data_IF_775141267636
#
_entry.id   IF_775141267636
#
_cell.length_a   1.000
_cell.length_b   1.000
_cell.length_c   1.000
_cell.angle_alpha   90.00
_cell.angle_beta   90.00
_cell.angle_gamma   90.00
#
_symmetry.space_group_name_H-M   'P 1'
#
loop_
_entity.id
_entity.type
_entity.pdbx_description
1 polymer ?
#
# COMPACT_ATOMS: atom_id res chain seq x y z
N UNK A 1 -46.01 -38.17 17.58
CA UNK A 1 -44.57 -37.45 17.44
C UNK A 1 -44.75 -36.13 17.95
N UNK A 2 -44.41 -35.95 19.38
CA UNK A 2 -44.65 -34.65 19.76
C UNK A 2 -43.24 -33.74 19.18
N UNK A 3 -43.56 -33.01 18.71
CA UNK A 3 -42.71 -31.54 18.32
C UNK A 3 -42.41 -30.81 19.45
N UNK A 4 -40.53 -30.68 19.63
CA UNK A 4 -39.84 -30.10 20.46
C UNK A 4 -40.59 -28.70 20.13
N UNK A 5 -41.01 -27.78 21.56
CA UNK A 5 -41.44 -26.91 21.56
C UNK A 5 -40.15 -25.80 20.98
N UNK A 6 -41.07 -24.39 20.02
CA UNK A 6 -40.35 -23.44 19.35
C UNK A 6 -39.09 -22.90 20.34
N UNK A 7 -39.18 -22.46 21.51
CA UNK A 7 -38.63 -22.43 22.56
C UNK A 7 -37.07 -22.52 22.80
N UNK A 8 -36.96 -24.23 22.84
CA UNK A 8 -36.01 -25.05 23.09
C UNK A 8 -35.46 -24.71 21.89
N UNK A 9 -35.58 -24.89 20.48
CA UNK A 9 -35.47 -24.90 19.06
C UNK A 9 -34.31 -23.62 18.71
N UNK A 10 -34.73 -22.46 19.39
CA UNK A 10 -34.56 -21.07 19.25
C UNK A 10 -33.31 -20.79 20.26
N UNK A 11 -33.28 -21.64 21.26
CA UNK A 11 -32.15 -21.69 22.06
C UNK A 11 -30.95 -22.78 21.93
N UNK A 12 -31.04 -24.15 21.01
CA UNK A 12 -30.13 -24.23 20.30
C UNK A 12 -29.52 -23.67 19.53
N UNK A 13 -30.57 -23.14 18.40
CA UNK A 13 -29.45 -21.87 17.81
C UNK A 13 -28.90 -20.52 17.94
N UNK A 14 -29.13 -20.54 19.38
CA UNK A 14 -28.37 -19.24 20.10
C UNK A 14 -27.26 -19.78 20.75
N UNK A 15 -27.41 -21.23 20.81
CA UNK A 15 -26.38 -21.56 21.61
C UNK A 15 -25.15 -21.81 20.78
N UNK A 16 -25.77 -22.51 19.54
CA UNK A 16 -24.92 -22.76 18.19
C UNK A 16 -23.89 -21.40 17.23
N UNK A 17 -24.69 -20.25 17.59
CA UNK A 17 -24.33 -18.72 17.40
C UNK A 17 -22.83 -18.92 18.21
N UNK A 18 -23.41 -18.42 19.52
CA UNK A 18 -22.55 -18.46 20.45
C UNK A 18 -21.27 -18.84 20.31
N UNK A 19 -21.26 -20.36 19.97
CA UNK A 19 -20.19 -21.50 19.33
C UNK A 19 -19.32 -20.99 18.60
N UNK A 20 -20.06 -20.72 17.28
CA UNK A 20 -19.48 -21.08 16.46
C UNK A 20 -18.23 -18.81 16.26
N UNK A 21 -19.50 -18.15 16.78
CA UNK A 21 -18.76 -16.72 17.34
C UNK A 21 -17.35 -16.67 17.64
N UNK A 22 -17.31 -17.24 18.68
CA UNK A 22 -16.41 -17.67 19.43
C UNK A 22 -15.47 -18.13 18.94
N UNK A 23 -15.75 -19.17 18.33
CA UNK A 23 -14.76 -19.97 17.28
C UNK A 23 -13.83 -19.36 16.38
N UNK A 24 -15.03 -18.41 15.34
CA UNK A 24 -14.65 -17.51 14.61
C UNK A 24 -13.39 -16.33 15.24
N UNK A 25 -13.64 -16.01 16.35
CA UNK A 25 -13.27 -14.92 16.74
C UNK A 25 -11.70 -15.34 17.45
N UNK A 26 -11.40 -16.70 17.47
CA UNK A 26 -10.36 -17.19 18.42
C UNK A 26 -9.15 -17.41 17.36
N UNK A 27 -9.94 -18.35 16.31
CA UNK A 27 -9.09 -19.00 15.01
C UNK A 27 -9.16 -17.86 14.16
N UNK A 28 -9.64 -16.39 14.38
CA UNK A 28 -9.37 -15.80 13.30
C UNK A 28 -8.10 -14.38 13.85
N UNK A 29 -8.31 -14.40 15.19
CA UNK A 29 -7.34 -13.72 15.70
C UNK A 29 -5.98 -14.28 15.72
N UNK A 30 -5.66 -15.64 15.83
CA UNK A 30 -4.82 -16.21 15.54
C UNK A 30 -4.08 -16.67 14.28
N UNK A 31 -4.98 -16.70 13.13
CA UNK A 31 -4.26 -16.34 12.33
C UNK A 31 -4.04 -15.11 11.87
N UNK A 32 -4.74 -14.05 11.70
CA UNK A 32 -4.95 -12.67 11.11
C UNK A 32 -3.30 -12.01 12.03
N UNK A 33 -2.86 -12.29 13.51
CA UNK A 33 -1.93 -11.77 13.57
C UNK A 33 -0.69 -12.30 13.28
N UNK A 34 -0.65 -13.60 12.31
CA UNK A 34 0.10 -14.56 11.37
C UNK A 34 0.87 -13.80 10.33
N UNK A 35 -0.68 -13.47 9.66
CA UNK A 35 -0.33 -12.65 8.34
C UNK A 35 0.23 -11.51 8.14
N UNK A 36 -0.36 -10.49 9.43
CA UNK A 36 0.06 -9.14 9.73
C UNK A 36 1.15 -8.95 10.39
N UNK A 37 2.18 -9.72 11.21
CA UNK A 37 3.07 -9.80 11.49
C UNK A 37 4.93 -10.39 10.68
N UNK A 38 4.72 -10.81 9.77
CA UNK A 38 5.33 -10.91 8.53
C UNK A 38 6.08 -9.03 7.94
N UNK A 39 6.58 -8.40 8.50
CA UNK A 39 7.30 -7.54 8.32
C UNK A 39 7.66 -7.95 6.89
N UNK A 40 7.41 -7.46 5.62
CA UNK A 40 7.65 -7.08 4.11
C UNK A 40 8.42 -5.99 4.34
N UNK A 41 9.50 -5.87 4.83
CA UNK A 41 10.58 -5.02 5.16
C UNK A 41 11.77 -5.33 5.52
N UNK A 42 12.37 -6.04 4.20
CA UNK A 42 13.91 -6.44 4.18
C UNK A 42 14.20 -4.92 3.81
N UNK A 43 15.31 -4.05 4.92
CA UNK A 43 16.08 -2.93 4.59
C UNK A 43 16.20 -2.66 3.32
N UNK A 44 15.96 -2.08 2.16
CA UNK A 44 16.59 -1.76 0.85
C UNK A 44 18.09 -1.67 1.04
N UNK A 45 18.72 -2.71 0.62
CA UNK A 45 20.21 -2.87 0.82
C UNK A 45 20.82 -2.33 -0.36
N UNK A 46 21.71 -1.07 0.20
CA UNK A 46 22.46 -0.42 -0.78
C UNK A 46 22.57 -0.98 -2.23
N UNK A 47 22.98 -0.96 -2.92
CA UNK A 47 23.15 -1.80 -4.38
C UNK A 47 24.70 -1.94 -4.15
N UNK A 48 25.65 -1.56 -3.55
CA UNK A 48 26.88 -1.34 -2.99
C UNK A 48 26.81 -2.87 -2.07
N UNK A 49 25.82 -2.67 -1.08
CA UNK A 49 25.92 -3.89 -0.01
C UNK A 49 26.02 -5.39 -0.95
N UNK A 50 24.56 -5.40 -1.78
CA UNK A 50 24.36 -6.56 -2.47
C UNK A 50 25.62 -6.96 -3.17
N UNK A 51 26.41 -6.12 -4.35
CA UNK A 51 27.60 -6.55 -4.67
C UNK A 51 28.37 -6.70 -4.43
N UNK A 52 28.64 -6.32 -3.29
CA UNK A 52 29.77 -6.72 -1.97
C UNK A 52 29.38 -8.66 -1.59
N UNK A 53 28.37 -8.58 -1.32
CA UNK A 53 27.86 -9.77 -0.68
C UNK A 53 27.92 -10.53 -1.88
N UNK A 54 27.51 -10.30 -3.05
CA UNK A 54 27.03 -11.39 -3.73
C UNK A 54 28.55 -11.76 -4.25
N UNK A 55 29.73 -10.78 -4.72
CA UNK A 55 31.16 -10.97 -5.16
C UNK A 55 31.64 -11.09 -4.51
N UNK A 56 31.68 -11.47 -3.07
CA UNK A 56 32.68 -11.07 -1.87
C UNK A 56 34.21 -10.09 -1.81
N UNK A 57 33.42 -8.99 -2.39
CA UNK A 57 34.41 -7.86 -2.66
C UNK A 57 35.64 -7.56 -1.55
N UNK A 58 36.71 -7.35 -2.37
CA UNK A 58 37.85 -7.71 -1.18
C UNK A 58 37.60 -5.80 -0.91
N UNK A 59 38.33 -5.38 0.30
CA UNK A 59 38.28 -3.58 0.35
C UNK A 59 38.60 -2.61 -0.78
N UNK A 60 39.85 -3.39 -1.43
CA UNK A 60 40.60 -2.45 -2.71
C UNK A 60 39.52 -2.33 -3.51
N UNK A 61 38.72 -3.74 -3.78
CA UNK A 61 37.91 -3.98 -5.15
C UNK A 61 36.73 -2.78 -4.64
N UNK A 62 36.17 -2.96 -3.41
CA UNK A 62 35.33 -1.74 -3.10
C UNK A 62 35.39 -0.63 -3.40
N UNK A 63 36.72 0.33 -3.26
CA UNK A 63 37.02 1.34 -3.25
C UNK A 63 37.05 1.71 -4.63
N UNK A 64 37.07 1.05 -5.83
CA UNK A 64 37.10 0.78 -6.86
C UNK A 64 35.51 1.28 -7.75
N UNK A 65 34.79 0.20 -7.31
CA UNK A 65 33.98 0.09 -7.49
C UNK A 65 32.56 0.92 -7.26
N UNK A 66 32.62 1.59 -6.22
CA UNK A 66 31.90 2.48 -5.00
C UNK A 66 30.97 3.33 -6.13
N UNK A 67 32.43 4.17 -6.43
CA UNK A 67 31.75 5.31 -7.31
C UNK A 67 31.20 5.13 -8.25
N UNK A 68 31.50 3.97 -8.96
CA UNK A 68 30.61 3.54 -10.80
C UNK A 68 29.02 3.25 -9.92
N UNK A 69 28.84 2.70 -8.84
CA UNK A 69 27.60 2.28 -8.30
C UNK A 69 27.07 3.52 -8.07
N UNK A 70 27.59 4.20 -7.48
CA UNK A 70 27.14 5.77 -6.68
C UNK A 70 26.75 6.82 -7.79
N UNK A 71 27.66 6.87 -9.03
CA UNK A 71 27.02 7.37 -10.49
C UNK A 71 25.47 6.86 -11.35
N UNK A 72 25.68 5.07 -10.84
CA UNK A 72 24.66 4.73 -11.48
C UNK A 72 23.58 4.78 -11.09
N UNK A 73 23.58 4.51 -9.72
CA UNK A 73 22.30 5.44 -8.62
C UNK A 73 21.45 6.46 -8.56
N UNK A 74 22.81 7.76 -8.60
CA UNK A 74 22.50 8.83 -9.32
C UNK A 74 21.39 9.28 -10.32
N UNK A 75 22.24 8.49 -11.09
CA UNK A 75 21.72 8.48 -13.09
C UNK A 75 20.39 8.49 -12.57
N UNK A 76 19.90 6.76 -12.07
CA UNK A 76 18.50 6.37 -12.27
C UNK A 76 17.75 7.00 -11.16
N UNK A 77 18.17 7.83 -10.02
CA UNK A 77 17.49 8.39 -9.47
C UNK A 77 16.83 9.74 -10.09
N UNK A 78 17.31 10.60 -11.01
CA UNK A 78 17.13 11.33 -12.29
C UNK A 78 16.70 10.93 -13.17
N UNK A 79 16.48 9.88 -13.60
CA UNK A 79 15.57 9.40 -14.42
C UNK A 79 13.84 8.88 -14.02
N UNK A 80 14.26 8.48 -12.88
CA UNK A 80 12.72 8.09 -11.89
C UNK A 80 12.15 9.46 -11.64
N UNK A 81 12.97 10.24 -11.68
CA UNK A 81 12.16 11.87 -11.17
C UNK A 81 11.48 12.37 -12.19
N UNK A 82 12.59 12.61 -13.37
CA UNK A 82 11.94 12.94 -14.43
C UNK A 82 11.04 12.07 -15.14
N UNK A 83 10.62 10.88 -15.31
CA UNK A 83 10.04 9.95 -15.74
C UNK A 83 8.44 10.20 -14.83
N UNK A 84 8.42 10.20 -13.56
CA UNK A 84 7.54 10.53 -12.41
C UNK A 84 6.77 11.99 -13.23
N UNK A 85 7.65 13.09 -13.36
CA UNK A 85 6.77 14.53 -13.91
C UNK A 85 6.28 14.58 -15.03
N UNK A 86 6.89 13.61 -16.01
CA UNK A 86 6.14 13.23 -17.77
C UNK A 86 5.01 12.34 -17.28
N UNK A 87 4.74 11.36 -16.96
CA UNK A 87 3.84 10.53 -16.18
C UNK A 87 3.11 11.48 -15.43
N UNK A 88 3.13 12.34 -14.44
CA UNK A 88 2.18 13.36 -13.97
C UNK A 88 1.06 13.97 -15.17
N UNK A 89 2.13 15.06 -16.07
CA UNK A 89 1.83 15.49 -16.78
C UNK A 89 0.99 14.85 -18.06
N UNK A 90 0.91 13.55 -18.14
CA UNK A 90 0.10 12.29 -18.83
C UNK A 90 -1.41 12.51 -18.18
N UNK A 91 -1.42 12.05 -17.19
CA UNK A 91 -2.39 11.85 -16.01
C UNK A 91 -3.31 13.27 -15.88
N UNK A 92 -2.38 14.08 -15.71
CA UNK A 92 -3.51 16.03 -15.87
C UNK A 92 -4.05 15.90 -17.20
N UNK A 93 -3.31 15.58 -18.47
CA UNK A 93 -4.06 15.92 -19.53
C UNK A 93 -5.11 14.95 -19.81
N UNK A 94 -5.22 13.68 -19.57
CA UNK A 94 -5.89 12.22 -19.55
C UNK A 94 -7.34 12.83 -18.68
N UNK A 95 -6.96 13.26 -17.17
CA UNK A 95 -7.86 13.79 -16.51
C UNK A 95 -8.68 15.51 -17.26
N UNK A 96 -8.21 15.89 -17.70
CA UNK A 96 -8.78 17.44 -18.51
C UNK A 96 -9.34 16.82 -19.84
N UNK A 97 -9.14 15.84 -20.67
CA UNK A 97 -9.66 15.69 -21.73
C UNK A 97 -10.87 14.80 -21.43
N UNK A 98 -10.59 13.91 -20.26
CA UNK A 98 -11.74 12.84 -19.34
C UNK A 98 -12.86 13.83 -18.93
N UNK A 99 -12.53 14.71 -18.32
CA UNK A 99 -13.37 15.94 -17.53
C UNK A 99 -14.59 16.65 -18.45
N UNK A 100 -14.44 16.75 -20.15
CA UNK A 100 -15.19 16.89 -20.49
C UNK A 100 -16.94 15.95 -21.22
N UNK A 101 -16.07 14.70 -20.59
CA UNK A 101 -17.25 13.32 -20.33
C UNK A 101 -18.08 13.28 -19.33
N UNK A 102 -17.66 14.24 -18.17
CA UNK A 102 -18.18 13.93 -16.77
C UNK A 102 -19.48 15.02 -16.29
N UNK A 103 -20.26 14.50 -15.52
CA UNK A 103 -21.22 15.20 -15.28
C UNK A 103 -20.91 16.57 -13.79
N UNK A 104 -21.68 17.20 -13.31
CA UNK A 104 -20.72 18.12 -12.34
C UNK A 104 -20.44 17.22 -11.11
N UNK A 105 -21.08 16.50 -10.55
CA UNK A 105 -20.72 15.57 -9.91
C UNK A 105 -19.54 15.19 -9.53
N UNK A 106 -19.31 14.57 -10.89
CA UNK A 106 -18.50 13.55 -11.51
C UNK A 106 -16.64 14.28 -11.71
N UNK A 107 -17.66 15.44 -12.06
CA UNK A 107 -16.19 16.80 -12.20
C UNK A 107 -15.81 17.20 -10.33
N UNK A 108 -16.33 17.10 -9.75
CA UNK A 108 -16.28 17.55 -8.70
C UNK A 108 -15.17 16.31 -7.64
N UNK A 109 -15.46 15.07 -7.43
CA UNK A 109 -15.12 13.95 -7.43
C UNK A 109 -13.54 13.61 -7.88
N UNK A 110 -13.45 14.48 -9.28
CA UNK A 110 -11.99 14.08 -10.10
C UNK A 110 -11.49 15.07 -9.28
N UNK A 111 -11.24 16.31 -9.28
CA UNK A 111 -10.92 17.64 -8.77
C UNK A 111 -10.58 17.64 -7.11
N UNK A 112 -11.38 16.66 -6.37
CA UNK A 112 -10.85 15.96 -4.91
C UNK A 112 -9.90 15.33 -5.10
N UNK A 113 -10.23 14.31 -6.06
CA UNK A 113 -9.25 12.98 -6.48
C UNK A 113 -7.83 13.74 -6.74
N UNK A 114 -7.47 14.20 -7.70
CA UNK A 114 -6.16 15.36 -8.36
C UNK A 114 -5.91 15.77 -6.44
N UNK A 115 -6.40 16.74 -6.07
CA UNK A 115 -5.67 17.65 -4.67
C UNK A 115 -5.53 16.82 -3.87
N UNK A 116 -6.25 15.48 -3.74
CA UNK A 116 -5.30 14.42 -2.42
C UNK A 116 -4.23 14.20 -3.23
N UNK A 117 -4.30 13.51 -4.22
CA UNK A 117 -2.91 13.05 -5.17
C UNK A 117 -1.94 14.11 -4.89
N UNK A 118 -2.02 15.11 -5.30
CA UNK A 118 -1.24 16.59 -5.22
C UNK A 118 -0.52 16.36 -3.39
N UNK A 119 -1.60 16.35 -2.59
CA UNK A 119 -0.75 16.57 -1.52
C UNK A 119 -0.51 15.44 -1.15
N UNK A 120 -0.78 13.81 -0.91
CA UNK A 120 0.35 13.15 -1.23
C UNK A 120 1.36 13.16 -1.79
N UNK A 121 1.84 14.13 -3.00
CA UNK A 121 3.13 13.52 -3.66
C UNK A 121 4.10 14.92 -2.94
N UNK A 122 3.22 15.97 -2.76
CA UNK A 122 3.97 17.07 -1.90
C UNK A 122 4.70 16.14 -0.82
N UNK A 123 3.76 15.94 0.68
CA UNK A 123 4.29 15.64 1.57
C UNK A 123 5.50 14.14 1.32
N UNK A 124 5.23 13.26 0.24
CA UNK A 124 6.31 12.44 -0.42
C UNK A 124 7.67 12.93 -0.70
N UNK A 125 7.07 13.91 -1.10
CA UNK A 125 8.69 14.66 -1.71
C UNK A 125 9.29 15.24 -0.59
N UNK A 126 8.62 16.12 0.55
CA UNK A 126 9.14 16.28 1.73
C UNK A 126 10.00 15.30 2.59
N UNK A 127 8.83 14.28 2.73
CA UNK A 127 9.45 13.35 3.59
C UNK A 127 10.75 12.27 3.21
N UNK A 128 10.75 12.49 1.61
CA UNK A 128 11.81 11.88 0.49
C UNK A 128 13.64 12.93 0.46
N UNK A 129 12.98 14.38 0.95
CA UNK A 129 13.79 15.33 1.03
C UNK A 129 14.51 15.23 2.39
N UNK A 130 14.04 14.57 3.88
CA UNK A 130 14.17 14.61 5.07
C UNK A 130 14.83 13.38 5.11
N UNK A 131 14.44 11.68 4.87
CA UNK A 131 14.50 10.72 5.29
C UNK A 131 13.91 9.19 4.59
N UNK A 132 14.90 8.68 3.66
CA UNK A 132 15.28 7.48 3.27
C UNK A 132 13.77 6.72 3.71
N UNK A 133 13.42 6.88 2.18
CA UNK A 133 12.49 5.76 1.37
C UNK A 133 11.81 4.83 2.21
N UNK A 134 10.74 5.30 2.79
CA UNK A 134 9.50 4.27 3.39
C UNK A 134 8.59 4.07 2.67
N UNK A 135 7.70 2.81 2.70
CA UNK A 135 6.70 2.80 1.91
C UNK A 135 5.89 3.44 1.84
N UNK A 136 4.89 3.75 0.77
CA UNK A 136 3.77 4.55 1.08
C UNK A 136 2.99 4.32 1.85
N UNK A 137 2.36 5.05 2.60
CA UNK A 137 0.90 4.51 3.60
C UNK A 137 0.06 3.77 2.57
N UNK A 138 0.26 2.54 2.93
CA UNK A 138 -1.54 1.89 2.22
C UNK A 138 -2.59 2.66 2.37
N UNK A 139 -3.05 2.83 0.59
CA UNK A 139 -4.46 3.57 0.73
C UNK A 139 -5.17 3.13 1.97
N UNK A 140 -6.12 3.97 2.91
CA UNK A 140 -7.02 3.58 3.41
C UNK A 140 -7.25 2.59 2.72
N UNK A 141 -8.54 1.28 2.57
CA UNK A 141 -9.54 0.73 2.38
C UNK A 141 -10.73 1.05 2.81
N UNK A 142 -11.08 2.23 2.05
CA UNK A 142 -12.00 2.73 2.43
C UNK A 142 -13.22 2.00 1.92
N UNK A 143 -13.95 1.05 3.04
CA UNK A 143 -15.22 0.83 2.84
C UNK A 143 -16.36 1.82 2.48
N UNK A 144 -17.00 1.99 1.58
CA UNK A 144 -18.32 2.73 1.15
C UNK A 144 -18.85 2.10 2.20
N UNK A 145 -19.16 2.95 3.28
CA UNK A 145 -20.88 2.68 3.91
C UNK A 145 -21.75 3.04 3.32
N UNK A 146 -22.05 2.99 1.97
CA UNK A 146 -23.21 3.16 1.55
C UNK A 146 -23.81 2.06 0.57
N UNK A 147 -23.59 0.99 0.55
CA UNK A 147 -24.65 -0.08 -0.40
C UNK A 147 -25.66 -0.44 1.19
N UNK A 148 -26.32 0.62 0.94
CA UNK A 148 -27.83 -0.72 1.85
C UNK A 148 -28.65 -0.82 0.74
N UNK A 149 -29.32 -2.21 1.09
CA UNK A 149 -30.35 -2.68 -0.23
C UNK A 149 -31.46 -1.24 -0.63
#
# INVERSE_FOLDING_TARGET
MSGLPRQKIAAYLAAVFVAGTAAGLAGGYQWGRRAAFRPMSRPRESMMQRITTDYQLRPDQVAKIEPIVNDVSQRMHQLQRDQFKQIGALMKECNTRMSEFLDADQKQRLAEREARHEKWLKEHQERGAEGRGGPAPGRPRGGDPARKP
#
